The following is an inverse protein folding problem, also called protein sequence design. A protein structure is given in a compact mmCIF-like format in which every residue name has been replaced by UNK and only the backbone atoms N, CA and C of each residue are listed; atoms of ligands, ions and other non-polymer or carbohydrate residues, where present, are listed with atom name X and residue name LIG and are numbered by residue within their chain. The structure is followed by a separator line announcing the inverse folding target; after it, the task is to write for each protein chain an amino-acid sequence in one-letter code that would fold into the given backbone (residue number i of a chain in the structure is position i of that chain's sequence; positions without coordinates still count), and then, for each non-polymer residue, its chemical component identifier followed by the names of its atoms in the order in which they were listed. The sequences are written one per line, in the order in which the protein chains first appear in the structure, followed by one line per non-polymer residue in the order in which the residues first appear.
data_IF_119599980664
#
_entry.id   IF_119599980664
#
_cell.length_a   1.000
_cell.length_b   1.000
_cell.length_c   1.000
_cell.angle_alpha   90.00
_cell.angle_beta   90.00
_cell.angle_gamma   90.00
#
_symmetry.space_group_name_H-M   'P 1'
#
loop_
_entity.id
_entity.type
_entity.pdbx_description
1 polymer ?
#
# COMPACT_ATOMS: atom_id res chain seq x y z
N UNK A 1 9.69 -9.64 17.01
CA UNK A 1 10.84 -8.76 16.28
C UNK A 1 11.43 -9.33 14.84
N UNK A 2 10.55 -10.26 13.96
CA UNK A 2 10.32 -10.61 12.94
C UNK A 2 9.97 -9.81 12.23
N UNK A 3 9.32 -8.20 12.46
CA UNK A 3 8.49 -7.61 11.54
C UNK A 3 9.68 -6.60 10.67
N UNK A 4 10.00 -6.37 11.34
CA UNK A 4 11.55 -5.57 10.35
C UNK A 4 12.10 -5.84 9.00
N UNK A 5 11.79 -7.74 8.59
CA UNK A 5 12.57 -8.12 7.65
C UNK A 5 11.68 -8.19 6.29
N UNK A 6 10.37 -7.43 6.53
CA UNK A 6 9.43 -7.54 5.32
C UNK A 6 8.97 -6.32 5.00
N UNK A 7 8.27 -6.18 3.35
CA UNK A 7 8.24 -4.57 2.72
C UNK A 7 7.18 -5.21 1.88
N UNK A 8 6.23 -4.30 2.43
CA UNK A 8 5.24 -4.32 1.24
C UNK A 8 4.59 -3.90 -0.13
N UNK A 9 4.82 -4.33 -1.16
CA UNK A 9 4.66 -3.92 -2.54
C UNK A 9 2.68 -3.46 -2.70
N UNK A 10 2.49 -2.45 -2.65
CA UNK A 10 0.55 -2.42 -3.82
C UNK A 10 1.21 -2.10 -5.14
N UNK A 11 0.52 -3.04 -6.18
CA UNK A 11 1.14 -2.62 -7.46
C UNK A 11 -0.68 -1.80 -8.06
N UNK A 12 -0.26 -0.35 -8.39
CA UNK A 12 -1.50 0.02 -8.82
C UNK A 12 -1.39 0.03 -10.46
N UNK A 13 -2.26 -0.42 -10.78
CA UNK A 13 -2.33 -0.35 -12.34
C UNK A 13 -2.66 0.95 -13.10
N UNK A 14 -1.93 1.92 -13.91
CA UNK A 14 -2.21 3.18 -14.75
C UNK A 14 -2.55 2.83 -16.21
N UNK A 15 -3.17 3.99 -16.23
CA UNK A 15 -3.70 4.20 -18.43
C UNK A 15 -2.96 3.30 -19.30
N UNK A 16 -1.33 3.04 -19.08
CA UNK A 16 -0.11 2.92 -19.62
C UNK A 16 -0.63 1.10 -19.19
N UNK A 17 -1.15 0.27 -18.13
CA UNK A 17 -1.68 -1.14 -18.32
C UNK A 17 -2.71 -1.33 -19.27
N UNK A 18 -3.60 -0.85 -18.99
CA UNK A 18 -4.62 -0.42 -20.08
C UNK A 18 -4.35 -0.48 -21.41
N UNK A 19 -3.39 0.30 -22.07
CA UNK A 19 -3.03 0.50 -23.57
C UNK A 19 -2.47 -1.12 -24.03
N UNK A 20 -1.40 -1.34 -22.75
CA UNK A 20 -0.96 -2.66 -23.25
C UNK A 20 -1.69 -3.62 -22.93
N UNK A 21 -2.50 -3.66 -22.22
CA UNK A 21 -3.32 -4.98 -22.48
C UNK A 21 -4.38 -5.12 -24.17
N UNK A 22 -4.51 -3.79 -24.34
CA UNK A 22 -5.64 -3.69 -25.46
C UNK A 22 -4.51 -3.95 -26.81
N UNK A 23 -3.09 -3.91 -26.45
CA UNK A 23 -2.23 -4.21 -28.09
C UNK A 23 -2.32 -5.77 -27.71
N UNK A 24 -2.00 -6.24 -26.51
CA UNK A 24 -1.76 -7.95 -26.71
C UNK A 24 -3.03 -8.82 -26.33
N UNK A 25 -4.18 -8.05 -26.25
CA UNK A 25 -5.51 -8.99 -26.21
C UNK A 25 -6.63 -7.97 -26.98
N UNK A 26 -6.47 -7.76 -27.85
CA UNK A 26 -7.36 -6.98 -28.94
C UNK A 26 -8.84 -7.90 -28.84
N UNK A 27 -9.22 -9.21 -28.75
CA UNK A 27 -11.01 -9.69 -29.18
C UNK A 27 -10.99 -9.42 -27.31
N UNK A 28 -10.07 -8.98 -26.07
CA UNK A 28 -10.99 -9.61 -24.81
C UNK A 28 -11.32 -7.71 -24.35
N UNK A 29 -12.49 -8.42 -23.51
CA UNK A 29 -13.05 -6.94 -22.99
C UNK A 29 -12.37 -6.34 -21.76
N UNK A 30 -11.72 -5.35 -22.02
CA UNK A 30 -10.85 -4.76 -20.79
C UNK A 30 -11.46 -4.27 -19.26
N UNK A 31 -11.40 -4.46 -18.13
CA UNK A 31 -12.05 -3.66 -17.04
C UNK A 31 -11.67 -2.26 -17.11
N UNK A 32 -12.66 -1.63 -16.35
CA UNK A 32 -12.52 -0.31 -16.34
C UNK A 32 -10.78 -0.07 -15.21
N UNK A 33 -10.36 1.42 -15.44
CA UNK A 33 -8.87 1.87 -14.42
C UNK A 33 -9.76 1.80 -12.81
N UNK A 34 -11.00 1.95 -12.67
CA UNK A 34 -11.40 2.43 -11.42
C UNK A 34 -11.80 0.87 -10.87
N UNK A 35 -12.31 -0.28 -12.19
CA UNK A 35 -12.65 -1.63 -10.98
C UNK A 35 -10.72 -1.96 -11.20
N UNK A 36 -10.07 -1.87 -11.67
CA UNK A 36 -8.93 -2.17 -11.29
C UNK A 36 -8.07 -1.75 -10.25
N UNK A 37 -8.23 -0.37 -9.95
CA UNK A 37 -7.74 0.08 -8.52
C UNK A 37 -8.87 -0.18 -7.84
N UNK A 38 -10.14 -0.49 -7.58
CA UNK A 38 -11.50 -0.94 -6.40
C UNK A 38 -10.22 -2.31 -5.71
N UNK A 39 -9.18 -2.35 -6.00
CA UNK A 39 -8.54 -3.71 -4.92
C UNK A 39 -7.42 -3.93 -5.58
N UNK A 40 -6.16 -3.27 -5.66
CA UNK A 40 -4.99 -3.47 -6.15
C UNK A 40 -4.00 -4.98 -5.36
N UNK A 41 -3.41 -5.59 -6.01
CA UNK A 41 -2.91 -6.89 -5.62
C UNK A 41 -1.65 -5.98 -4.56
N UNK A 42 -1.18 -6.74 -3.19
CA UNK A 42 -0.42 -6.54 -2.31
C UNK A 42 0.80 -7.66 -2.10
N UNK A 43 2.00 -7.19 -2.14
CA UNK A 43 2.74 -8.23 -2.04
C UNK A 43 3.91 -8.40 -1.18
N UNK A 44 3.87 -9.04 -0.39
CA UNK A 44 5.32 -9.41 0.66
C UNK A 44 6.71 -9.63 -0.13
N UNK A 45 7.29 -8.55 0.21
CA UNK A 45 8.77 -8.92 -0.22
C UNK A 45 9.72 -9.45 0.86
N UNK A 46 11.30 -9.41 1.01
CA UNK A 46 11.73 -9.32 2.19
C UNK A 46 12.37 -7.83 2.16
N UNK A 47 12.22 -7.09 2.93
CA UNK A 47 13.27 -5.90 2.88
C UNK A 47 14.62 -6.47 2.49
N UNK A 48 14.93 -4.76 2.08
CA UNK A 48 16.30 -4.94 1.25
C UNK A 48 17.06 -3.68 2.43
N UNK A 49 18.60 -3.45 2.03
CA UNK A 49 18.68 -2.42 2.68
C UNK A 49 19.01 -1.07 2.34
N UNK A 50 18.89 -0.96 1.15
CA UNK A 50 18.43 -0.10 0.39
C UNK A 50 17.04 -0.19 -0.72
N UNK A 51 17.39 1.32 -1.67
CA UNK A 51 16.29 0.94 -2.80
C UNK A 51 16.51 0.36 -3.49
N UNK A 52 18.00 0.24 -3.96
CA UNK A 52 18.68 -0.15 -5.50
C UNK A 52 18.44 -2.12 -5.51
N UNK A 53 18.31 -1.91 -4.30
CA UNK A 53 18.31 -3.30 -3.60
C UNK A 53 16.38 -4.04 -4.01
N UNK A 54 16.20 -3.25 -2.80
CA UNK A 54 14.92 -3.60 -3.47
C UNK A 54 14.26 -3.45 -4.94
N UNK A 55 14.85 -2.62 -5.45
CA UNK A 55 14.59 -2.57 -6.97
C UNK A 55 15.18 -3.34 -7.62
N UNK A 56 16.05 -4.05 -7.44
CA UNK A 56 16.98 -5.56 -8.34
C UNK A 56 15.85 -6.75 -7.66
N UNK A 57 15.22 -6.56 -6.55
CA UNK A 57 14.45 -7.51 -5.84
C UNK A 57 13.19 -7.36 -7.08
N UNK A 58 12.42 -6.61 -7.30
CA UNK A 58 11.08 -6.23 -7.96
C UNK A 58 11.32 -6.85 -9.31
N UNK A 59 12.76 -6.25 -9.84
CA UNK A 59 13.27 -7.19 -11.14
C UNK A 59 13.37 -8.59 -11.24
N UNK A 60 13.73 -9.15 -10.14
CA UNK A 60 14.09 -10.23 -10.25
C UNK A 60 12.07 -11.03 -10.31
N UNK A 61 11.64 -10.31 -9.37
CA UNK A 61 10.22 -10.88 -9.33
C UNK A 61 9.30 -10.59 -9.91
N UNK A 62 9.19 -9.42 -11.17
CA UNK A 62 8.26 -9.08 -11.40
C UNK A 62 7.71 -10.02 -12.62
N UNK A 63 8.26 -10.78 -13.19
CA UNK A 63 7.12 -11.99 -13.85
C UNK A 63 6.31 -12.58 -13.42
N UNK A 64 6.76 -12.83 -12.00
CA UNK A 64 5.69 -13.50 -11.22
C UNK A 64 4.47 -12.59 -10.57
N UNK A 65 4.83 -11.47 -10.27
CA UNK A 65 3.86 -10.09 -10.12
C UNK A 65 3.12 -9.97 -11.28
N UNK A 66 3.48 -10.06 -12.44
CA UNK A 66 2.63 -9.69 -13.54
C UNK A 66 2.05 -10.94 -14.39
N UNK A 67 2.81 -12.08 -13.89
CA UNK A 67 1.84 -13.11 -14.23
C UNK A 67 0.29 -12.98 -12.81
N UNK A 68 0.60 -13.03 -12.29
CA UNK A 68 -0.03 -12.76 -10.91
C UNK A 68 -1.71 -11.51 -11.50
N UNK A 69 -1.38 -10.40 -12.09
CA UNK A 69 -1.71 -9.49 -12.46
C UNK A 69 -2.93 -9.57 -13.17
N UNK A 70 -2.42 -10.61 -14.72
CA UNK A 70 -2.72 -11.12 -15.99
C UNK A 70 -3.77 -11.72 -15.78
N UNK A 71 -3.47 -13.24 -14.80
CA UNK A 71 -4.14 -13.77 -14.65
C UNK A 71 -5.55 -14.35 -13.85
N UNK A 72 -5.37 -13.02 -12.30
CA UNK A 72 -6.41 -12.61 -11.95
C UNK A 72 -7.55 -11.72 -12.79
N UNK A 73 -7.56 -10.97 -14.36
CA UNK A 73 -7.92 -10.59 -14.56
C UNK A 73 -8.90 -11.49 -16.07
N UNK A 74 -7.84 -12.46 -16.26
CA UNK A 74 -8.05 -12.99 -17.78
C UNK A 74 -7.98 -14.54 -17.50
N UNK A 75 -7.58 -15.08 -16.68
CA UNK A 75 -6.99 -16.14 -16.40
C UNK A 75 -5.54 -16.67 -16.82
N UNK A 76 -5.11 -17.73 -16.00
CA UNK A 76 -3.56 -17.83 -16.29
C UNK A 76 -3.33 -18.35 -17.65
N UNK A 77 -4.08 -18.78 -18.52
CA UNK A 77 -4.09 -19.59 -19.90
C UNK A 77 -3.82 -18.38 -20.84
N UNK A 78 -4.28 -17.30 -20.43
CA UNK A 78 -3.79 -15.94 -21.36
C UNK A 78 -2.65 -15.26 -20.89
N UNK A 79 -2.82 -15.33 -18.99
CA UNK A 79 -1.48 -14.69 -18.64
C UNK A 79 0.29 -15.44 -19.23
N UNK A 80 -0.13 -16.84 -19.33
CA UNK A 80 1.22 -17.60 -20.02
C UNK A 80 1.81 -17.14 -21.12
N UNK A 81 0.48 -16.40 -22.15
CA UNK A 81 0.88 -15.85 -23.14
C UNK A 81 1.61 -14.67 -23.46
N UNK A 82 1.70 -13.72 -22.47
CA UNK A 82 1.69 -12.30 -22.54
C UNK A 82 3.17 -12.07 -21.90
N UNK A 83 3.76 -11.95 -23.22
CA UNK A 83 5.57 -11.13 -22.77
C UNK A 83 5.58 -9.81 -21.98
N UNK A 84 6.33 -9.35 -20.99
CA UNK A 84 6.01 -8.10 -20.55
C UNK A 84 8.18 -8.04 -19.74
N UNK A 85 8.67 -7.17 -20.79
CA UNK A 85 9.67 -6.17 -20.41
C UNK A 85 8.90 -5.59 -18.93
N UNK A 86 10.97 -5.66 -18.07
CA UNK A 86 11.08 -4.96 -16.95
C UNK A 86 10.55 -3.55 -16.89
N UNK A 87 11.13 -2.55 -18.14
CA UNK A 87 10.71 -1.56 -18.21
C UNK A 87 9.17 -1.48 -18.78
N UNK A 88 7.87 -2.00 -19.41
CA UNK A 88 7.10 -2.26 -19.72
C UNK A 88 6.26 -2.68 -18.18
N UNK A 89 6.80 -3.31 -17.69
CA UNK A 89 5.88 -3.53 -15.95
C UNK A 89 6.34 -2.04 -15.18
N UNK A 90 7.21 -1.25 -15.07
CA UNK A 90 7.44 0.08 -14.39
C UNK A 90 6.47 1.31 -14.96
N UNK A 91 6.44 0.65 -16.36
CA UNK A 91 5.28 2.00 -17.35
C UNK A 91 3.91 1.61 -16.79
N UNK A 92 3.60 0.14 -16.71
CA UNK A 92 2.23 -0.55 -16.59
C UNK A 92 1.60 -0.25 -15.16
N UNK A 93 2.65 -0.08 -13.87
CA UNK A 93 1.90 0.40 -12.41
C UNK A 93 2.88 1.09 -12.07
N UNK A 94 2.01 1.99 -11.24
CA UNK A 94 2.77 2.59 -9.60
C UNK A 94 2.94 1.10 -8.82
N UNK A 95 4.12 1.88 -8.17
CA UNK A 95 4.58 1.25 -6.55
C UNK A 95 4.24 1.88 -5.17
N UNK A 96 3.40 1.36 -4.73
CA UNK A 96 3.11 1.77 -3.12
C UNK A 96 4.33 1.13 -2.24
N UNK A 97 5.12 1.45 -1.61
CA UNK A 97 6.14 0.48 -0.63
C UNK A 97 5.45 1.21 0.61
N UNK A 98 5.91 -0.08 1.34
CA UNK A 98 5.26 0.01 3.14
C UNK A 98 6.10 -0.44 3.46
N UNK A 99 6.95 -0.01 4.75
CA UNK A 99 7.83 -0.42 5.74
C UNK A 99 7.61 -0.95 6.71
N UNK A 100 6.45 -0.13 7.32
CA UNK A 100 5.71 -0.02 8.26
C UNK A 100 4.48 -1.15 8.40
N UNK A 101 4.75 -2.51 8.93
CA UNK A 101 3.92 -3.25 8.76
C UNK A 101 3.87 -3.61 10.39
N UNK A 102 2.06 -4.42 10.63
CA UNK A 102 1.87 -5.03 11.54
C UNK A 102 1.05 -5.99 11.25
N UNK A 103 1.89 -7.46 11.82
CA UNK A 103 1.59 -8.77 11.94
C UNK A 103 0.50 -9.24 12.90
N UNK A 104 -0.44 -9.35 12.08
CA UNK A 104 -1.51 -9.97 13.85
C UNK A 104 -1.49 -11.43 13.49
N UNK A 105 -0.87 -12.01 13.24
CA UNK A 105 -0.74 -13.45 13.38
C UNK A 105 0.91 -13.44 13.04
N UNK A 106 1.42 -14.83 13.51
CA UNK A 106 2.92 -15.24 14.07
C UNK A 106 3.65 -14.91 12.85
N UNK A 107 3.29 -15.21 11.38
CA UNK A 107 4.19 -15.29 9.85
C UNK A 107 2.93 -14.87 9.36
N UNK A 108 3.54 -15.16 8.06
CA UNK A 108 2.97 -14.29 6.06
C UNK A 108 2.34 -15.94 5.90
N UNK A 109 0.69 -15.67 5.92
CA UNK A 109 0.20 -16.96 5.64
C UNK A 109 -0.76 -16.71 4.26
N UNK A 110 -1.06 -17.68 3.51
CA UNK A 110 -2.04 -17.84 2.24
C UNK A 110 -3.59 -17.87 2.72
N UNK A 111 -4.11 -16.09 2.22
CA UNK A 111 -5.56 -16.02 2.42
C UNK A 111 -5.50 -15.13 3.07
N UNK A 112 -4.64 -14.32 4.13
CA UNK A 112 -3.93 -13.06 4.68
C UNK A 112 -4.45 -12.01 3.95
N UNK A 113 -5.53 -10.89 4.24
CA UNK A 113 -5.81 -9.16 3.70
C UNK A 113 -4.87 -8.45 4.30
N UNK A 114 -4.48 -7.79 3.25
CA UNK A 114 -3.54 -6.34 3.61
C UNK A 114 -4.44 -5.07 4.33
N UNK A 115 -4.23 -4.51 5.44
CA UNK A 115 -5.23 -3.12 5.89
C UNK A 115 -4.23 -1.97 5.75
N UNK A 116 -5.09 -0.85 5.19
CA UNK A 116 -3.93 0.28 4.38
C UNK A 116 -4.14 1.19 5.46
N UNK A 117 -3.77 2.02 6.46
CA UNK A 117 -3.94 3.28 7.22
C UNK A 117 -3.51 4.39 6.32
N UNK A 118 -4.26 4.81 5.41
CA UNK A 118 -3.65 5.79 4.60
C UNK A 118 -4.43 7.31 5.59
N UNK A 119 -3.18 8.45 5.43
CA UNK A 119 -3.29 9.59 6.25
C UNK A 119 -4.54 10.38 4.85
N UNK A 120 -5.39 11.22 5.50
CA UNK A 120 -6.19 12.52 4.67
C UNK A 120 -5.42 13.74 4.51
N UNK A 121 -6.39 14.61 3.69
CA UNK A 121 -5.96 15.27 3.53
C UNK A 121 -5.82 16.45 5.13
N UNK A 122 -6.96 16.06 5.38
CA UNK A 122 -6.83 16.82 7.04
C UNK A 122 -5.31 16.66 7.92
N UNK A 123 -5.11 15.56 8.30
CA UNK A 123 -3.60 15.25 9.04
C UNK A 123 -2.65 16.10 8.09
N UNK A 124 -2.47 15.90 6.79
CA UNK A 124 -1.40 16.59 5.87
C UNK A 124 -1.33 18.31 6.38
N UNK A 125 -2.60 18.97 6.20
CA UNK A 125 -3.11 20.46 7.13
C UNK A 125 -2.84 20.65 8.77
N UNK A 126 -2.84 19.33 9.39
CA UNK A 126 -2.72 19.13 10.81
C UNK A 126 -0.53 19.64 10.68
N UNK A 127 -0.30 18.64 10.05
CA UNK A 127 1.22 18.51 9.78
C UNK A 127 1.57 20.15 9.61
N UNK A 128 1.16 20.66 8.93
CA UNK A 128 1.19 22.30 8.03
C UNK A 128 1.37 22.78 9.19
N UNK A 129 0.12 22.96 10.31
CA UNK A 129 0.09 23.82 11.13
C UNK A 129 0.43 23.73 12.26
N UNK A 130 1.46 22.56 12.81
CA UNK A 130 1.91 22.71 14.00
C UNK A 130 3.55 22.74 13.75
N UNK A 131 3.93 23.49 13.21
CA UNK A 131 5.14 23.49 13.09
C UNK A 131 6.20 22.49 13.32
N UNK A 132 6.10 21.00 13.40
CA UNK A 132 6.95 20.27 13.59
C UNK A 132 8.30 20.18 12.92
N UNK A 133 8.56 21.23 11.71
CA UNK A 133 9.59 21.56 11.64
C UNK A 133 11.17 22.29 11.69
N UNK A 134 11.98 21.63 12.39
CA UNK A 134 13.34 22.27 12.69
C UNK A 134 13.26 23.64 11.91
N UNK A 135 13.69 24.61 12.94
CA UNK A 135 14.29 25.85 12.48
C UNK A 135 15.05 26.30 11.14
N UNK A 136 14.83 25.41 10.18
CA UNK A 136 14.70 25.79 8.92
C UNK A 136 13.27 25.70 7.61
N UNK A 137 12.60 26.90 7.67
CA UNK A 137 11.24 26.93 7.54
C UNK A 137 11.15 26.47 5.60
N UNK A 138 12.32 27.07 5.12
CA UNK A 138 12.31 27.27 3.93
C UNK A 138 11.83 25.99 2.70
N UNK A 139 12.50 24.43 3.69
CA UNK A 139 12.32 23.12 2.46
C UNK A 139 11.47 22.52 2.43
N UNK A 140 10.86 21.91 3.77
CA UNK A 140 10.69 20.96 4.23
C UNK A 140 9.10 20.75 4.07
N UNK A 141 8.43 21.63 4.79
CA UNK A 141 6.82 21.65 4.85
C UNK A 141 6.27 21.91 3.64
N UNK A 142 6.85 22.70 2.72
CA UNK A 142 6.29 22.93 1.18
C UNK A 142 6.28 21.80 0.80
N UNK A 143 7.25 20.92 0.48
CA UNK A 143 7.42 19.42 -0.11
C UNK A 143 6.79 18.18 0.68
N UNK A 144 6.20 18.46 2.05
CA UNK A 144 5.51 17.41 2.39
C UNK A 144 3.56 17.51 1.81
N UNK A 145 3.62 16.60 0.82
CA UNK A 145 2.29 16.09 0.32
C UNK A 145 1.90 14.94 0.89
N UNK A 146 0.54 14.86 0.10
CA UNK A 146 -0.52 13.80 1.15
C UNK A 146 0.23 12.35 0.07
N UNK A 147 1.02 12.43 -0.90
CA UNK A 147 1.21 11.42 -1.64
C UNK A 147 2.42 10.90 -0.78
N UNK A 148 3.45 11.56 -0.39
CA UNK A 148 4.50 11.18 0.13
C UNK A 148 4.02 10.25 1.81
N UNK A 149 2.78 10.93 2.50
CA UNK A 149 2.68 10.25 3.69
C UNK A 149 1.71 9.29 3.65
N UNK A 150 1.25 8.95 2.27
CA UNK A 150 0.28 7.95 1.93
C UNK A 150 1.33 6.76 1.70
N UNK A 151 2.37 6.32 1.01
CA UNK A 151 3.05 5.40 0.15
C UNK A 151 4.26 4.89 1.16
N UNK A 152 4.34 5.49 2.71
CA UNK A 152 4.74 4.09 3.97
C UNK A 152 3.73 4.55 5.15
N UNK A 153 2.56 4.52 4.50
CA UNK A 153 1.50 4.33 5.62
C UNK A 153 1.64 2.79 6.54
N UNK A 154 1.49 2.81 7.55
CA UNK A 154 1.20 1.35 8.06
C UNK A 154 0.45 0.51 7.99
N UNK A 155 0.67 -0.80 7.48
CA UNK A 155 -0.08 -1.84 6.84
C UNK A 155 0.03 -2.85 7.97
N UNK A 156 -1.64 -3.14 8.18
CA UNK A 156 -2.33 -4.66 9.39
C UNK A 156 -2.42 -5.41 8.25
N UNK A 157 -1.70 -6.61 8.32
CA UNK A 157 -1.58 -7.77 7.56
C UNK A 157 -2.49 -8.99 8.93
N UNK A 158 -3.53 -9.53 8.35
CA UNK A 158 -4.45 -10.02 8.95
C UNK A 158 -5.52 -10.90 8.35
N UNK A 159 -5.77 -12.13 8.65
CA UNK A 159 -6.70 -13.23 8.14
C UNK A 159 -8.34 -12.57 8.72
N UNK A 160 -9.38 -12.10 7.54
CA UNK A 160 -10.19 -11.35 7.76
C UNK A 160 -11.54 -12.53 7.27
N UNK A 161 -12.10 -13.18 8.14
CA UNK A 161 -12.74 -14.29 7.89
C UNK A 161 -14.05 -13.35 6.88
N UNK A 162 -14.38 -12.46 6.78
CA UNK A 162 -15.19 -11.78 6.20
C UNK A 162 -15.24 -10.36 6.28
N UNK A 163 -14.68 -9.17 4.78
CA UNK A 163 -14.89 -8.08 4.66
C UNK A 163 -15.48 -7.47 5.86
N UNK A 164 -16.78 -7.89 6.39
CA UNK A 164 -17.73 -6.80 7.45
C UNK A 164 -17.25 -7.00 8.54
N UNK A 165 -16.14 -7.94 8.86
CA UNK A 165 -15.33 -7.97 10.43
C UNK A 165 -14.03 -6.65 9.92
N UNK A 166 -13.95 -6.14 9.35
CA UNK A 166 -12.65 -5.24 8.99
C UNK A 166 -12.88 -3.85 9.77
N UNK A 167 -14.10 -3.11 9.70
CA UNK A 167 -14.86 -2.20 10.93
C UNK A 167 -14.71 -2.09 11.59
N UNK A 168 -15.62 -3.08 12.59
CA UNK A 168 -15.37 -3.98 13.45
C UNK A 168 -13.88 -4.26 14.35
N UNK A 169 -12.89 -4.45 13.17
CA UNK A 169 -11.65 -4.42 13.96
C UNK A 169 -10.80 -3.11 14.28
N UNK A 170 -11.08 -2.48 13.08
CA UNK A 170 -10.21 -0.88 13.13
C UNK A 170 -11.03 -0.20 14.33
N UNK A 171 -12.30 -0.65 14.53
CA UNK A 171 -12.97 0.28 15.44
C UNK A 171 -12.47 0.06 17.13
N UNK A 172 -12.22 -1.22 16.74
CA UNK A 172 -11.47 -2.04 18.62
C UNK A 172 -10.31 -1.63 18.58
N UNK A 173 -9.46 -1.28 17.06
CA UNK A 173 -7.81 -0.89 17.43
C UNK A 173 -7.42 0.58 16.99
N UNK A 174 -8.26 1.10 17.15
CA UNK A 174 -7.79 2.31 16.46
C UNK A 174 -7.10 3.29 17.12
N UNK A 175 -7.01 3.20 18.23
CA UNK A 175 -5.74 3.77 19.20
C UNK A 175 -4.43 3.63 18.71
N UNK A 176 -4.32 2.10 18.92
CA UNK A 176 -3.02 1.98 18.70
C UNK A 176 -2.53 1.89 17.54
N UNK A 177 -3.31 1.86 16.37
CA UNK A 177 -3.30 1.95 14.97
C UNK A 177 -2.72 3.39 14.65
N UNK A 178 -3.78 4.93 15.45
CA UNK A 178 -3.23 5.93 15.28
C UNK A 178 -1.60 6.15 16.31
N UNK A 179 -1.81 5.74 16.92
CA UNK A 179 -0.44 6.43 18.16
C UNK A 179 1.14 5.49 16.98
N UNK A 180 0.37 4.45 16.38
CA UNK A 180 1.81 3.92 15.78
C UNK A 180 1.76 5.31 14.39
N UNK A 181 0.76 5.40 13.24
CA UNK A 181 0.73 6.38 12.76
C UNK A 181 1.55 7.57 13.00
N UNK A 182 1.09 8.45 13.95
CA UNK A 182 1.44 10.01 14.55
C UNK A 182 2.97 9.61 15.13
N UNK A 183 3.61 8.45 15.62
CA UNK A 183 4.95 8.07 15.75
C UNK A 183 6.01 7.92 14.41
N UNK A 184 5.31 7.75 13.35
CA UNK A 184 5.85 7.79 12.38
C UNK A 184 6.54 9.42 11.89
N UNK A 185 5.38 10.22 12.15
CA UNK A 185 5.66 11.03 11.67
C UNK A 185 5.85 12.38 12.89
N UNK A 186 5.90 12.30 13.88
CA UNK A 186 5.95 13.05 15.06
C UNK A 186 6.11 12.46 16.09
N UNK A 187 7.23 12.39 17.23
CA UNK A 187 7.98 11.64 18.21
C UNK A 187 6.69 12.60 19.33
N UNK A 188 6.33 13.79 19.24
CA UNK A 188 6.24 14.84 20.33
C UNK A 188 5.16 14.69 20.68
N UNK A 189 4.30 13.69 21.48
CA UNK A 189 3.05 13.51 21.36
C UNK A 189 2.43 14.27 21.75
N UNK A 190 2.77 15.65 22.95
CA UNK A 190 2.16 16.57 23.22
C UNK A 190 1.61 17.64 21.55
N UNK A 191 1.91 17.53 20.75
CA UNK A 191 1.68 17.60 19.20
C UNK A 191 0.51 17.57 18.89
N UNK A 192 0.27 16.36 19.20
CA UNK A 192 -0.62 15.44 18.24
C UNK A 192 -2.20 15.65 18.13
N UNK A 193 -2.74 15.42 17.33
CA UNK A 193 -3.91 15.83 17.76
C UNK A 193 -4.81 15.29 17.79
N UNK A 194 -6.26 15.78 19.21
CA UNK A 194 -6.87 14.98 20.25
C UNK A 194 -7.92 13.76 18.63
N UNK A 195 -7.33 12.35 19.43
CA UNK A 195 -8.23 11.74 19.09
C UNK A 195 -8.94 10.70 19.87
N UNK A 196 -9.77 10.87 20.37
CA UNK A 196 -10.95 10.58 21.40
C UNK A 196 -11.62 8.97 21.13
N UNK A 197 -12.14 9.43 19.68
CA UNK A 197 -12.85 8.26 19.54
C UNK A 197 -12.84 7.88 17.49
N UNK A 198 -13.00 6.48 17.51
CA UNK A 198 -13.12 5.85 16.34
C UNK A 198 -13.67 7.06 14.81
N UNK A 199 -14.89 8.27 15.19
CA UNK A 199 -15.47 8.86 14.73
C UNK A 199 -14.24 10.19 14.23
N UNK A 200 -13.40 10.68 15.10
CA UNK A 200 -12.27 11.56 14.98
C UNK A 200 -11.41 10.68 14.29
N UNK A 201 -10.65 9.17 14.11
CA UNK A 201 -9.65 8.55 14.21
C UNK A 201 -10.25 9.01 12.44
N UNK A 202 -11.29 9.01 11.85
CA UNK A 202 -11.43 8.86 10.33
C UNK A 202 -11.49 10.07 9.78
N UNK A 203 -11.98 11.20 10.07
CA UNK A 203 -11.35 12.10 9.68
C UNK A 203 -9.59 12.57 8.88
N UNK A 204 -8.63 12.14 10.28
CA UNK A 204 -7.46 11.57 10.04
C UNK A 204 -6.87 11.07 8.72
N UNK A 205 -7.80 9.54 8.98
CA UNK A 205 -7.65 8.78 8.12
C UNK A 205 -8.22 7.87 7.73
N UNK A 206 -8.24 7.13 6.60
CA UNK A 206 -9.04 6.44 5.77
C UNK A 206 -8.40 5.26 5.64
N UNK A 207 -9.37 3.65 5.65
CA UNK A 207 -9.34 2.39 5.67
C UNK A 207 -8.78 2.00 3.95
N UNK A 208 -8.19 1.60 3.95
CA UNK A 208 -8.20 0.90 2.43
C UNK A 208 -7.85 -0.83 2.64
N UNK A 209 -8.81 -1.56 1.99
CA UNK A 209 -8.06 -2.94 2.19
C UNK A 209 -8.07 -3.60 0.98
N UNK A 210 -7.10 -4.33 0.64
CA UNK A 210 -6.20 -5.12 -0.41
C UNK A 210 -6.32 -6.55 0.13
N UNK A 211 -7.73 -7.17 -0.55
CA UNK A 211 -8.15 -8.80 -0.06
C UNK A 211 -7.24 -9.87 -0.86
N UNK A 212 -6.18 -9.40 -1.15
CA UNK A 212 -5.07 -10.59 -2.10
C UNK A 212 -3.52 -9.99 -1.56
N UNK A 213 -2.93 -10.70 -0.91
CA UNK A 213 -1.87 -10.86 -0.60
C UNK A 213 -0.84 -11.56 -0.77
N UNK A 214 0.33 -11.41 -1.67
CA UNK A 214 1.17 -12.75 -1.74
C UNK A 214 2.56 -12.61 -1.29
N UNK A 215 2.59 -13.89 -0.93
CA UNK A 215 4.03 -13.79 -0.09
C UNK A 215 4.76 -14.11 -1.54
N UNK A 216 6.10 -13.62 -2.01
CA UNK A 216 7.28 -13.76 -2.76
C UNK A 216 8.49 -13.74 -2.56
N UNK A 217 8.77 -15.01 -2.59
CA UNK A 217 9.91 -16.04 -1.36
C UNK A 217 10.79 -16.10 -2.76
#
# INVERSE_FOLDING_TARGET
MKQDRWEIIILKPTATFLSFLRDKLPDQELPDLNILHSDPTAYALQKQINDDETLNQIERQFPRMFFYEISRWFGEAIAKNIECTFLDFLCCFKFELHSQIVLMESDFSEGQQLLCIKPRSVLCKWIKSTSIVDDDPSNIIERINLSHLVEDSTVVVKNFNQLSDVIPFVKHYYQPLFTVEMLRMCENKEQWPMVNSFHQFKRYFTIEIHTKLIHLQ
#
